data_IF_645265191480
#
_entry.id   IF_645265191480
#
_cell.length_a   1.000
_cell.length_b   1.000
_cell.length_c   1.000
_cell.angle_alpha   90.00
_cell.angle_beta   90.00
_cell.angle_gamma   90.00
#
_symmetry.space_group_name_H-M   'P 1'
#
loop_
_entity.id
_entity.type
_entity.pdbx_description
1 polymer ?
#
# COMPACT_ATOMS: atom_id res chain seq x y z
N UNK A 1 -14.82 -4.13 -10.07
CA UNK A 1 -13.51 -4.54 -10.04
C UNK A 1 -12.89 -5.42 -9.07
N UNK A 2 -11.69 -5.61 -9.20
CA UNK A 2 -11.12 -6.80 -8.78
C UNK A 2 -10.25 -6.56 -7.68
N UNK A 3 -10.18 -6.12 -6.34
CA UNK A 3 -9.65 -5.88 -5.37
C UNK A 3 -8.75 -6.95 -4.67
N UNK A 4 -7.53 -6.81 -4.41
CA UNK A 4 -6.43 -7.75 -3.83
C UNK A 4 -6.41 -7.86 -2.28
N UNK A 5 -6.31 -8.14 -0.99
CA UNK A 5 -5.55 -8.37 -0.07
C UNK A 5 -4.68 -9.41 0.00
N UNK A 6 -3.72 -8.79 1.00
CA UNK A 6 -2.71 -9.41 1.40
C UNK A 6 -3.44 -10.58 3.15
N UNK A 7 -3.06 -11.86 3.04
CA UNK A 7 -3.62 -12.89 3.88
C UNK A 7 -2.24 -13.27 5.10
N UNK A 8 -0.60 -13.13 4.35
CA UNK A 8 0.49 -13.81 5.26
C UNK A 8 1.10 -13.04 4.44
N UNK A 9 2.63 -12.65 5.27
CA UNK A 9 3.90 -11.73 4.68
C UNK A 9 4.72 -12.64 3.64
N UNK A 10 5.24 -12.45 2.83
CA UNK A 10 5.88 -12.82 1.62
C UNK A 10 7.25 -12.63 1.94
N UNK A 11 8.22 -13.77 1.68
CA UNK A 11 9.65 -13.90 1.84
C UNK A 11 9.96 -13.32 0.34
N UNK A 12 10.22 -12.14 0.03
CA UNK A 12 10.11 -11.46 -1.45
C UNK A 12 11.83 -11.28 -1.90
N UNK A 13 11.70 -12.15 -3.27
CA UNK A 13 12.87 -12.54 -4.18
C UNK A 13 13.56 -11.02 -4.30
N UNK A 14 14.99 -11.36 -4.58
CA UNK A 14 15.79 -9.95 -4.94
C UNK A 14 15.77 -9.09 -5.25
N UNK A 15 14.64 -9.26 -6.48
CA UNK A 15 13.83 -8.71 -7.41
C UNK A 15 12.62 -7.71 -7.11
N UNK A 16 12.33 -8.15 -5.92
CA UNK A 16 10.97 -7.35 -5.01
C UNK A 16 11.51 -6.83 -4.29
N UNK A 17 13.01 -6.52 -3.81
CA UNK A 17 13.39 -5.57 -2.42
C UNK A 17 13.33 -4.08 -2.76
N UNK A 18 12.57 -3.93 -3.44
CA UNK A 18 12.65 -2.16 -3.16
C UNK A 18 11.32 -1.83 -2.31
N UNK A 19 11.65 -0.90 -1.73
CA UNK A 19 11.08 -0.09 -0.87
C UNK A 19 9.08 -0.01 -1.18
N UNK A 20 9.22 0.36 -2.20
CA UNK A 20 7.74 0.37 -3.72
C UNK A 20 6.90 -0.93 -3.30
N UNK A 21 7.68 -1.76 -3.02
CA UNK A 21 6.77 -3.53 -2.69
C UNK A 21 6.67 -3.34 -1.67
N UNK A 22 7.73 -3.30 -0.48
CA UNK A 22 7.33 -3.44 0.79
C UNK A 22 6.46 -2.47 1.11
N UNK A 23 5.90 -0.98 0.81
CA UNK A 23 5.46 -0.43 1.06
C UNK A 23 3.71 -0.90 0.61
N UNK A 24 3.87 -1.19 -0.60
CA UNK A 24 2.61 -2.31 -1.18
C UNK A 24 1.74 -3.27 -0.29
N UNK A 25 2.93 -3.95 -0.28
CA UNK A 25 2.73 -4.74 0.94
C UNK A 25 2.26 -4.67 2.45
N UNK A 26 2.78 -3.70 2.98
CA UNK A 26 2.09 -2.69 4.49
C UNK A 26 0.55 -2.70 3.83
N UNK A 27 0.34 -1.47 2.80
CA UNK A 27 -1.13 -1.30 2.34
C UNK A 27 -1.93 -2.19 2.19
N UNK A 28 -1.85 -3.10 1.29
CA UNK A 28 -2.16 -4.38 1.70
C UNK A 28 -2.67 -5.52 1.92
N UNK A 29 -1.71 -5.46 3.64
CA UNK A 29 -1.92 -5.90 4.77
C UNK A 29 -3.67 -5.67 5.49
N UNK A 30 -3.33 -4.54 5.29
CA UNK A 30 -4.82 -3.44 6.67
C UNK A 30 -5.92 -3.51 5.44
N UNK A 31 -5.78 -3.53 4.12
CA UNK A 31 -7.32 -3.59 3.31
C UNK A 31 -6.81 -3.97 2.17
N UNK A 32 -8.42 -4.33 1.22
CA UNK A 32 -8.12 -4.23 -0.03
C UNK A 32 -8.21 -3.37 -0.77
N UNK A 33 -7.13 -3.57 -1.81
CA UNK A 33 -6.93 -2.26 -2.88
C UNK A 33 -6.90 -2.86 -4.43
N UNK A 34 -7.65 -1.87 -5.07
CA UNK A 34 -7.72 -2.34 -6.90
C UNK A 34 -6.23 -1.91 -7.25
N UNK A 35 -6.08 -2.85 -8.28
CA UNK A 35 -4.62 -2.52 -9.16
C UNK A 35 -4.73 -0.75 -9.55
N UNK A 36 -5.46 0.09 -9.96
CA UNK A 36 -4.63 1.16 -10.20
C UNK A 36 -4.07 2.15 -8.56
N UNK A 37 -5.06 2.12 -7.48
CA UNK A 37 -4.73 2.71 -6.34
C UNK A 37 -3.25 1.96 -5.74
N UNK A 38 -3.14 0.31 -6.25
CA UNK A 38 -1.59 -0.24 -5.83
C UNK A 38 -0.79 0.40 -6.54
N UNK A 39 -0.74 0.81 -8.09
CA UNK A 39 0.04 1.79 -8.99
C UNK A 39 0.13 3.13 -8.50
N UNK A 40 -0.99 3.65 -8.05
CA UNK A 40 -0.63 4.93 -7.31
C UNK A 40 0.11 5.19 -6.11
N UNK A 41 -0.09 4.34 -4.89
CA UNK A 41 0.03 4.42 -4.02
C UNK A 41 1.51 3.72 -3.91
N UNK A 42 2.34 3.19 -4.60
CA UNK A 42 3.57 2.27 -4.74
C UNK A 42 4.57 3.21 -5.59
N UNK A 43 3.57 4.11 -6.56
CA UNK A 43 4.80 4.44 -7.51
C UNK A 43 5.16 4.16 -8.62
N UNK A 44 5.04 2.54 -8.80
CA UNK A 44 5.21 1.47 -9.66
C UNK A 44 3.93 1.32 -10.92
N UNK A 45 5.12 1.09 -12.14
CA UNK A 45 4.15 1.05 -13.18
C UNK A 45 2.95 -0.20 -13.09
N UNK A 46 1.90 0.11 -14.02
CA UNK A 46 0.63 -0.92 -13.70
C UNK A 46 1.11 -2.40 -14.11
N UNK A 47 2.15 -2.43 -14.79
CA UNK A 47 3.07 -3.34 -15.14
C UNK A 47 3.72 -4.03 -14.40
N UNK A 48 4.30 -3.79 -13.41
CA UNK A 48 5.15 -4.19 -12.12
C UNK A 48 4.20 -4.48 -11.13
N UNK A 49 3.35 -3.58 -10.54
CA UNK A 49 2.19 -4.22 -10.13
C UNK A 49 1.49 -5.73 -10.19
N UNK A 50 1.39 -5.61 -11.59
CA UNK A 50 0.67 -6.85 -12.34
C UNK A 50 1.65 -8.12 -12.04
N UNK A 51 2.68 -8.10 -12.42
CA UNK A 51 3.61 -8.88 -11.89
C UNK A 51 4.01 -9.36 -10.96
N UNK A 52 4.27 -8.29 -9.76
CA UNK A 52 3.92 -8.74 -8.43
C UNK A 52 2.86 -9.69 -8.02
N UNK A 53 1.57 -8.96 -8.01
CA UNK A 53 0.07 -9.67 -7.81
C UNK A 53 0.12 -11.17 -8.43
N UNK A 54 0.61 -11.38 -9.83
CA UNK A 54 0.95 -12.76 -10.48
C UNK A 54 1.98 -13.53 -9.54
N UNK A 55 2.72 -12.84 -8.71
CA UNK A 55 3.88 -13.64 -7.79
C UNK A 55 3.13 -14.23 -6.50
N UNK A 56 2.17 -13.16 -6.15
CA UNK A 56 1.68 -13.24 -4.70
C UNK A 56 0.70 -14.09 -4.90
N UNK A 57 -0.03 -14.73 -6.01
CA UNK A 57 -1.07 -15.42 -5.94
C UNK A 57 -0.55 -16.55 -6.48
N UNK A 58 0.19 -16.99 -6.87
CA UNK A 58 1.54 -17.89 -7.29
C UNK A 58 1.71 -18.77 -6.14
N UNK A 59 2.24 -17.71 -5.29
CA UNK A 59 2.52 -18.06 -3.74
C UNK A 59 1.05 -18.33 -2.69
N UNK A 60 -0.31 -17.99 -3.45
CA UNK A 60 -1.17 -18.74 -2.57
C UNK A 60 -1.70 -16.99 -1.28
N UNK A 61 -0.65 -15.92 -1.75
CA UNK A 61 -0.78 -15.23 -0.36
C UNK A 61 -1.83 -14.18 -0.69
N UNK A 62 -2.61 -13.97 -1.44
CA UNK A 62 -3.68 -13.21 -2.04
C UNK A 62 -5.39 -13.46 -1.57
N UNK A 63 -5.74 -12.84 -1.52
CA UNK A 63 -7.12 -13.17 -1.47
C UNK A 63 -7.94 -11.79 -2.26
N UNK A 64 -8.04 -12.21 -3.21
CA UNK A 64 -9.35 -11.26 -4.38
C UNK A 64 -10.33 -11.77 -3.75
N UNK A 65 -11.22 -10.25 -4.06
CA UNK A 65 -12.68 -9.69 -4.00
C UNK A 65 -13.21 -9.12 -5.22
N UNK A 66 -14.17 -9.53 -5.34
CA UNK A 66 -15.10 -8.37 -6.43
C UNK A 66 -16.12 -7.70 -6.20
N UNK A 67 -15.23 -5.98 -5.99
CA UNK A 67 -15.81 -5.26 -5.49
C UNK A 67 -17.32 -4.81 -6.35
N UNK A 68 -18.52 -4.64 -6.00
CA UNK A 68 -19.60 -4.40 -6.26
C UNK A 68 -19.67 -2.70 -5.65
N UNK A 69 -18.77 -2.39 -5.18
CA UNK A 69 -19.10 -0.55 -4.70
C UNK A 69 -18.10 0.22 -5.67
N UNK A 70 -18.67 1.05 -6.53
CA UNK A 70 -17.60 1.94 -7.62
C UNK A 70 -16.67 2.62 -6.47
N UNK A 71 -15.01 3.51 -7.24
CA UNK A 71 -14.49 3.61 -6.65
C UNK A 71 -14.56 5.33 -5.75
N UNK A 72 -15.73 5.72 -5.95
CA UNK A 72 -16.25 6.93 -5.27
C UNK A 72 -15.98 7.41 -3.78
N UNK A 73 -15.89 6.40 -3.14
CA UNK A 73 -15.50 6.47 -1.23
C UNK A 73 -14.52 6.32 -1.00
N UNK A 74 -13.04 6.46 -1.61
CA UNK A 74 -11.41 6.46 -0.61
C UNK A 74 -10.56 7.70 -1.42
N UNK A 75 -11.12 7.93 -2.60
CA UNK A 75 -10.52 9.69 -2.99
C UNK A 75 -10.66 11.27 -2.08
N UNK A 76 -11.47 10.25 -1.18
CA UNK A 76 -11.51 11.70 0.55
C UNK A 76 -10.43 11.10 1.49
N UNK A 77 -9.48 10.35 1.38
CA UNK A 77 -8.59 9.93 2.06
C UNK A 77 -7.72 9.76 1.95
N UNK A 78 -7.17 11.28 1.53
CA UNK A 78 -5.86 11.92 1.43
C UNK A 78 -6.23 13.15 1.75
N UNK A 79 -5.73 14.01 2.93
CA UNK A 79 -4.40 14.59 3.04
C UNK A 79 -3.94 14.18 4.55
N UNK A 80 -2.73 14.18 4.86
CA UNK A 80 -1.53 14.53 5.64
C UNK A 80 -1.62 13.21 6.66
N UNK A 81 -0.18 12.95 6.93
CA UNK A 81 0.95 13.73 7.03
C UNK A 81 0.74 13.53 8.63
N UNK A 82 0.97 12.54 9.00
CA UNK A 82 0.93 12.47 10.66
C UNK A 82 2.52 12.46 11.09
N UNK A 83 3.51 12.60 10.11
CA UNK A 83 5.01 12.52 10.76
C UNK A 83 5.61 14.14 11.09
N UNK A 84 4.71 14.63 9.81
CA UNK A 84 5.33 16.65 9.85
C UNK A 84 5.16 17.30 11.46
N UNK A 85 3.94 16.45 12.27
CA UNK A 85 3.81 16.92 13.83
C UNK A 85 5.55 17.13 14.39
N UNK A 86 6.05 16.32 14.51
CA UNK A 86 7.53 16.21 15.35
C UNK A 86 8.44 16.88 14.67
N UNK A 87 8.46 17.59 14.29
CA UNK A 87 9.42 18.91 13.58
C UNK A 87 9.23 20.17 14.40
N UNK A 88 7.45 20.11 15.00
CA UNK A 88 6.98 21.79 15.69
C UNK A 88 7.45 21.77 16.71
N UNK A 89 7.24 20.58 17.92
CA UNK A 89 7.37 20.53 19.24
C UNK A 89 8.44 20.49 20.03
N UNK A 90 9.68 20.92 19.19
CA UNK A 90 10.78 20.86 20.16
C UNK A 90 11.49 22.49 19.98
N UNK A 91 10.75 23.75 19.83
CA UNK A 91 11.05 25.04 20.36
C UNK A 91 10.10 25.62 21.52
N UNK A 92 9.33 24.44 22.48
CA UNK A 92 8.48 25.33 23.61
C UNK A 92 8.86 24.11 24.82
N UNK A 93 10.06 24.94 25.44
CA UNK A 93 10.42 24.48 26.85
C UNK A 93 11.64 24.38 26.84
N UNK A 94 12.46 25.51 26.85
CA UNK A 94 13.79 25.73 27.70
C UNK A 94 13.48 26.69 28.82
N UNK A 95 13.40 26.04 29.65
CA UNK A 95 13.70 26.86 31.17
C UNK A 95 14.29 27.86 31.31
N UNK A 96 14.02 28.55 32.71
CA UNK A 96 14.78 29.68 33.26
C UNK A 96 13.99 30.65 34.01
#
# INVERSE_FOLDING_TARGET
MKEFKLIAWPELPAAFQRTAYRRMLSDMSHRYMTLPQLAGSSGLTRSEVRTFLELLQASALLRERESGVPDSLFDTLAPIGGWIRRALTSEIGGRR
#
